data_IF_451908371846
#
_entry.id   IF_451908371846
#
_cell.length_a   1.000
_cell.length_b   1.000
_cell.length_c   1.000
_cell.angle_alpha   90.00
_cell.angle_beta   90.00
_cell.angle_gamma   90.00
#
_symmetry.space_group_name_H-M   'P 1'
#
loop_
_entity.id
_entity.type
_entity.pdbx_description
1 polymer ?
#
# COMPACT_ATOMS: atom_id res chain seq x y z
N UNK A 1 -5.89 11.68 12.72
CA UNK A 1 -4.73 12.21 11.65
C UNK A 1 -3.19 11.24 11.68
N UNK A 2 -2.99 10.83 11.02
CA UNK A 2 -1.93 9.90 11.07
C UNK A 2 -0.55 10.06 10.02
N UNK A 3 0.66 10.03 10.59
CA UNK A 3 1.65 10.30 9.22
C UNK A 3 2.14 9.04 8.86
N UNK A 4 2.53 8.45 7.96
CA UNK A 4 3.26 7.23 7.46
C UNK A 4 4.47 7.73 6.35
N UNK A 5 4.83 6.45 6.44
CA UNK A 5 6.19 6.03 5.26
C UNK A 5 5.86 5.23 4.41
N UNK A 6 5.65 5.12 3.24
CA UNK A 6 5.25 4.15 2.35
C UNK A 6 6.49 3.88 1.50
N UNK A 7 6.45 2.56 0.43
CA UNK A 7 6.87 2.19 -0.57
C UNK A 7 6.25 1.32 -1.30
N UNK A 8 5.87 1.27 -2.84
CA UNK A 8 5.17 0.58 -3.44
C UNK A 8 5.49 0.19 -4.21
N UNK A 9 5.20 -0.71 -5.18
CA UNK A 9 5.03 -1.01 -6.59
C UNK A 9 3.88 -1.80 -7.58
N UNK A 10 3.95 -1.32 -8.30
CA UNK A 10 2.29 -1.92 -9.35
C UNK A 10 3.14 -2.43 -10.24
N UNK A 11 2.49 -3.50 -10.62
CA UNK A 11 2.98 -4.39 -12.18
C UNK A 11 1.52 -4.96 -13.20
N UNK A 12 0.87 -4.55 -13.89
CA UNK A 12 0.20 -5.22 -14.70
C UNK A 12 0.33 -6.85 -15.20
N UNK A 13 -0.92 -7.58 -14.79
CA UNK A 13 -0.98 -8.83 -14.93
C UNK A 13 -1.83 -9.58 -13.36
N UNK A 14 -1.95 -10.84 -13.71
CA UNK A 14 -1.97 -11.40 -12.43
C UNK A 14 -0.91 -11.70 -11.09
N UNK A 15 -1.38 -11.44 -9.96
CA UNK A 15 -0.06 -11.68 -9.05
C UNK A 15 0.67 -13.49 -9.49
N UNK A 16 1.86 -13.04 -10.06
CA UNK A 16 2.46 -14.52 -9.99
C UNK A 16 2.73 -15.44 -8.86
N UNK A 17 2.80 -16.47 -9.34
CA UNK A 17 2.67 -17.80 -7.94
C UNK A 17 3.95 -17.59 -7.47
N UNK A 18 5.23 -17.37 -8.20
CA UNK A 18 6.04 -16.95 -7.33
C UNK A 18 6.36 -15.61 -6.10
N UNK A 19 5.77 -15.11 -6.51
CA UNK A 19 5.23 -13.59 -5.46
C UNK A 19 4.48 -14.30 -4.41
N UNK A 20 3.40 -14.76 -4.89
CA UNK A 20 2.72 -15.62 -3.56
C UNK A 20 3.46 -16.06 -2.92
N UNK A 21 4.07 -17.29 -3.06
CA UNK A 21 4.87 -18.15 -2.31
C UNK A 21 6.12 -17.73 -1.86
N UNK A 22 6.71 -16.89 -2.01
CA UNK A 22 7.74 -16.12 -1.65
C UNK A 22 6.59 -15.35 -0.45
N UNK A 23 5.66 -14.50 -0.94
CA UNK A 23 5.04 -13.90 0.39
C UNK A 23 4.52 -14.92 1.80
N UNK A 24 4.18 -16.46 1.26
CA UNK A 24 4.20 -17.02 2.40
C UNK A 24 5.04 -18.19 2.91
N UNK A 25 6.22 -18.09 2.57
CA UNK A 25 7.43 -18.64 3.19
C UNK A 25 7.68 -17.88 4.66
N UNK A 26 7.67 -19.55 5.58
CA UNK A 26 7.94 -19.11 7.02
C UNK A 26 9.38 -17.94 7.62
N UNK A 27 10.31 -17.91 5.79
CA UNK A 27 11.26 -17.36 6.32
C UNK A 27 11.07 -15.74 6.51
N UNK A 28 9.84 -15.29 6.12
CA UNK A 28 9.37 -14.15 6.23
C UNK A 28 8.41 -14.05 7.71
N UNK A 29 8.50 -15.16 8.39
CA UNK A 29 7.79 -15.02 9.96
C UNK A 29 6.85 -15.92 9.63
N UNK A 30 5.96 -16.04 10.64
CA UNK A 30 4.80 -16.62 11.05
C UNK A 30 3.88 -16.64 11.23
N UNK A 31 3.81 -15.90 10.89
CA UNK A 31 2.22 -14.12 10.78
C UNK A 31 1.93 -13.80 9.76
N UNK A 32 0.93 -14.72 8.36
CA UNK A 32 0.69 -13.91 7.30
C UNK A 32 -0.92 -13.70 7.71
N UNK A 33 -1.45 -12.99 7.18
CA UNK A 33 -2.73 -12.11 7.05
C UNK A 33 -3.62 -12.92 6.36
N UNK A 34 -5.03 -13.71 6.39
CA UNK A 34 -5.52 -14.25 5.56
C UNK A 34 -5.96 -13.21 3.97
N UNK A 35 -6.58 -13.61 3.08
CA UNK A 35 -6.85 -12.69 1.98
C UNK A 35 -8.19 -12.18 2.42
N UNK A 36 -8.16 -10.59 2.39
CA UNK A 36 -9.13 -9.92 2.32
C UNK A 36 -9.69 -9.46 1.03
N UNK A 37 -11.12 -9.40 0.76
CA UNK A 37 -11.59 -8.64 -0.57
C UNK A 37 -12.35 -7.38 -0.25
N UNK A 38 -11.93 -6.37 -0.93
CA UNK A 38 -12.84 -5.01 -0.86
C UNK A 38 -12.57 -4.29 -2.09
N UNK A 39 -13.83 -3.62 -2.11
CA UNK A 39 -13.52 -2.31 -2.95
C UNK A 39 -13.37 -1.16 -2.42
N UNK A 40 -12.63 -0.38 -3.15
CA UNK A 40 -12.12 1.14 -3.00
C UNK A 40 -12.78 1.84 -3.85
N UNK A 41 -13.43 2.85 -4.24
CA UNK A 41 -13.71 3.86 -5.29
C UNK A 41 -12.60 4.95 -5.38
N UNK A 42 -11.81 5.40 -6.20
CA UNK A 42 -10.48 6.07 -6.27
C UNK A 42 -11.37 7.80 -7.55
N UNK A 43 -10.66 8.71 -6.56
CA UNK A 43 -10.55 9.91 -7.40
C UNK A 43 -10.22 10.32 -8.21
N UNK A 44 -10.25 10.29 -9.46
CA UNK A 44 -8.54 10.54 -9.94
C UNK A 44 -8.76 11.81 -10.04
N UNK A 45 -7.90 12.85 -10.03
CA UNK A 45 -7.56 14.00 -10.37
C UNK A 45 -5.88 14.04 -10.86
N UNK A 46 -6.41 14.62 -12.38
CA UNK A 46 -5.62 14.94 -13.43
C UNK A 46 -4.52 15.62 -13.00
N UNK A 47 -3.26 15.21 -13.43
CA UNK A 47 -1.56 15.88 -13.20
C UNK A 47 -1.74 15.95 -11.79
N UNK A 48 -2.73 15.41 -10.85
CA UNK A 48 -1.78 15.86 -9.11
C UNK A 48 -1.34 14.27 -9.04
N UNK A 49 -0.04 14.11 -8.75
CA UNK A 49 0.33 13.00 -7.91
C UNK A 49 0.73 13.01 -6.65
N UNK A 50 0.50 13.75 -5.91
CA UNK A 50 0.63 13.56 -4.55
C UNK A 50 -0.76 13.96 -3.47
N UNK A 51 -1.69 13.59 -4.10
CA UNK A 51 -3.06 13.59 -3.62
C UNK A 51 -3.91 12.92 -3.88
N UNK A 52 -3.87 11.97 -2.71
CA UNK A 52 -4.93 10.49 -2.94
C UNK A 52 -6.67 10.52 -2.21
N UNK A 53 -7.58 10.47 -2.72
CA UNK A 53 -8.79 10.43 -1.80
C UNK A 53 -9.29 9.17 -2.22
N UNK A 54 -10.08 8.58 -1.52
CA UNK A 54 -10.94 7.32 -1.54
C UNK A 54 -11.97 6.96 -0.64
N UNK A 55 -13.17 6.38 -1.60
CA UNK A 55 -14.33 6.13 -0.99
C UNK A 55 -14.30 4.57 -0.50
N UNK A 56 -14.38 4.22 0.86
CA UNK A 56 -14.50 2.99 1.08
C UNK A 56 -16.02 2.82 1.83
N UNK A 57 -16.93 1.83 1.25
CA UNK A 57 -18.24 2.44 1.85
C UNK A 57 -17.98 4.07 2.05
N UNK A 58 -18.53 3.76 2.95
CA UNK A 58 -19.44 5.17 3.69
C UNK A 58 -18.20 5.92 4.46
N UNK A 59 -16.77 5.48 4.11
CA UNK A 59 -15.71 6.00 4.80
C UNK A 59 -14.49 6.69 3.63
N UNK A 60 -14.51 8.36 3.65
CA UNK A 60 -13.80 9.12 2.77
C UNK A 60 -13.01 9.15 3.36
N UNK A 61 -11.26 8.31 2.83
CA UNK A 61 -9.88 8.80 3.47
C UNK A 61 -8.92 9.40 2.09
N UNK A 62 -8.58 10.58 3.28
CA UNK A 62 -7.49 11.68 2.14
C UNK A 62 -6.44 10.80 2.63
N UNK A 63 -5.39 11.21 1.92
CA UNK A 63 -3.51 11.03 1.94
C UNK A 63 -2.95 12.01 0.71
N UNK A 64 -2.20 12.71 1.77
CA UNK A 64 -1.29 14.01 1.02
C UNK A 64 0.10 13.72 1.48
N UNK A 65 0.74 13.65 -0.01
CA UNK A 65 2.54 13.24 0.12
C UNK A 65 3.00 14.57 0.89
N UNK A 66 3.89 14.53 1.72
CA UNK A 66 4.47 15.42 2.29
C UNK A 66 5.66 15.35 1.89
N UNK A 67 6.59 14.18 1.56
CA UNK A 67 7.79 14.61 1.02
C UNK A 67 8.17 13.08 -0.04
N UNK A 68 8.56 13.23 -1.34
CA UNK A 68 9.11 12.30 -2.07
C UNK A 68 10.66 12.13 -1.69
N UNK A 69 11.10 10.72 -1.66
CA UNK A 69 12.85 11.00 -1.07
C UNK A 69 13.26 10.27 -2.61
N UNK A 70 14.42 10.42 -2.53
CA UNK A 70 15.32 9.80 -3.76
C UNK A 70 14.96 7.76 -3.62
N UNK A 71 14.71 7.55 -5.09
CA UNK A 71 15.11 6.32 -5.10
C UNK A 71 16.36 5.46 -4.01
N UNK A 72 15.29 4.51 -3.29
CA UNK A 72 15.94 3.77 -2.46
C UNK A 72 16.15 2.16 -2.74
N UNK A 73 17.32 1.72 -2.65
CA UNK A 73 18.20 0.52 -3.20
C UNK A 73 17.65 -0.47 -1.29
N UNK A 74 16.77 -1.63 -1.91
CA UNK A 74 16.38 -2.20 -0.53
C UNK A 74 16.49 -4.04 -0.54
N UNK A 75 17.61 -4.41 -0.03
CA UNK A 75 18.53 -5.39 -0.32
C UNK A 75 19.28 -5.36 -1.87
N UNK A 76 19.28 -6.77 -2.55
CA UNK A 76 19.73 -6.54 -4.03
C UNK A 76 19.29 -6.49 -5.20
N UNK A 77 17.64 -6.79 -4.59
CA UNK A 77 17.35 -7.12 -5.53
C UNK A 77 15.99 -5.82 -6.10
N UNK A 78 15.76 -5.15 -5.10
CA UNK A 78 14.26 -4.20 -5.49
C UNK A 78 15.07 -2.96 -4.63
N UNK A 79 14.76 -1.73 -5.99
CA UNK A 79 14.72 -0.61 -5.69
C UNK A 79 13.17 0.58 -6.18
N UNK A 80 12.75 1.17 -5.15
CA UNK A 80 11.96 2.46 -5.82
C UNK A 80 11.97 3.38 -4.64
N UNK A 81 10.33 4.27 -5.01
CA UNK A 81 10.51 5.32 -4.36
C UNK A 81 9.73 5.23 -3.41
N UNK A 82 10.58 5.67 -1.70
CA UNK A 82 9.81 6.63 -0.58
C UNK A 82 9.28 7.15 -0.58
N UNK A 83 7.74 7.36 0.13
CA UNK A 83 7.25 8.84 -0.08
C UNK A 83 6.66 8.91 1.40
N UNK A 84 6.61 9.68 2.06
CA UNK A 84 5.87 10.41 3.45
C UNK A 84 4.19 10.98 3.00
N UNK A 85 3.65 10.20 3.22
CA UNK A 85 2.19 10.88 3.54
C UNK A 85 1.34 11.00 5.08
N UNK A 86 0.75 12.39 5.01
CA UNK A 86 -0.25 12.55 5.91
C UNK A 86 -1.68 11.64 5.64
N UNK A 87 -2.56 11.03 6.37
CA UNK A 87 -3.46 10.47 6.34
C UNK A 87 -4.76 10.88 7.21
N UNK A 88 -5.72 11.69 6.43
CA UNK A 88 -7.17 11.62 7.33
C UNK A 88 -8.57 10.68 7.05
N UNK A 89 -8.98 9.97 8.00
CA UNK A 89 -10.18 9.38 7.88
C UNK A 89 -11.31 10.54 8.33
N UNK A 90 -12.12 10.84 7.61
CA UNK A 90 -13.36 10.80 7.99
C UNK A 90 -14.18 10.08 7.74
N UNK A 91 -14.65 9.82 9.11
CA UNK A 91 -15.97 8.85 9.14
C UNK A 91 -17.20 9.84 8.99
N UNK A 92 -17.79 9.29 8.46
CA UNK A 92 -19.47 10.68 8.72
C UNK A 92 -20.06 10.01 10.28
N UNK A 93 -19.39 10.49 11.33
CA UNK A 93 -19.93 11.47 12.61
C UNK A 93 -21.01 12.28 11.67
N UNK A 94 -22.34 12.39 12.45
CA UNK A 94 -23.38 13.07 11.86
C UNK A 94 -23.12 13.74 9.74
N UNK A 95 -24.22 12.72 9.12
CA UNK A 95 -24.74 12.72 8.23
C UNK A 95 -26.22 12.64 8.30
N UNK A 96 -27.28 13.43 8.30
CA UNK A 96 -28.51 13.83 8.12
C UNK A 96 -28.58 14.40 7.27
N UNK A 97 -27.24 14.33 5.80
CA UNK A 97 -26.96 15.36 4.70
C UNK A 97 -26.77 13.96 3.62
N UNK A 98 -27.94 13.68 2.73
CA UNK A 98 -27.24 12.61 1.70
C UNK A 98 -26.36 13.50 0.46
N UNK A 99 -25.55 13.85 0.88
CA UNK A 99 -24.40 14.96 -0.25
C UNK A 99 -23.43 14.07 -0.81
N UNK A 100 -23.64 12.46 -0.29
CA UNK A 100 -22.16 11.67 -0.56
C UNK A 100 -22.44 10.56 -0.94
N UNK A 101 -23.64 11.02 -2.03
CA UNK A 101 -24.32 9.65 -2.75
C UNK A 101 -23.48 9.26 -4.03
N UNK A 102 -22.75 7.82 -3.82
CA UNK A 102 -22.21 6.96 -5.09
C UNK A 102 -23.19 6.78 -5.69
N UNK A 103 -23.90 7.17 -6.82
CA UNK A 103 -24.88 7.16 -7.62
C UNK A 103 -24.42 5.72 -8.65
N UNK A 104 -24.60 4.45 -8.17
CA UNK A 104 -23.87 3.46 -9.57
C UNK A 104 -24.07 3.81 -10.44
N UNK A 105 -25.87 4.29 -10.44
CA UNK A 105 -26.36 4.47 -12.25
C UNK A 105 -26.12 5.39 -13.25
N UNK A 106 -25.16 6.06 -12.60
CA UNK A 106 -24.38 7.20 -13.25
C UNK A 106 -22.87 7.61 -13.02
N UNK A 107 -22.12 6.37 -13.48
CA UNK A 107 -20.66 6.38 -12.88
C UNK A 107 -20.30 7.87 -13.65
N UNK A 108 -20.03 8.90 -12.34
CA UNK A 108 -18.62 9.98 -12.27
C UNK A 108 -17.61 9.55 -12.81
N UNK A 109 -17.18 9.71 -14.07
CA UNK A 109 -16.53 10.10 -15.06
C UNK A 109 -14.87 10.09 -14.05
N UNK A 110 -15.05 10.14 -12.85
CA UNK A 110 -13.72 10.50 -12.36
C UNK A 110 -13.42 10.21 -11.19
N UNK A 111 -14.13 8.89 -10.93
CA UNK A 111 -14.17 7.89 -9.73
C UNK A 111 -14.20 6.76 -10.41
N UNK A 112 -13.23 5.42 -10.02
CA UNK A 112 -12.88 4.62 -10.54
C UNK A 112 -12.83 3.44 -9.49
N UNK A 113 -13.61 2.09 -9.35
CA UNK A 113 -13.90 1.39 -8.70
C UNK A 113 -12.61 0.48 -8.92
N UNK A 114 -11.99 0.19 -7.64
CA UNK A 114 -10.86 -0.71 -7.51
C UNK A 114 -11.00 -1.88 -6.40
N UNK A 115 -11.37 -3.42 -7.49
CA UNK A 115 -11.50 -4.17 -6.52
C UNK A 115 -10.52 -4.72 -6.00
N UNK A 116 -10.17 -5.26 -4.78
CA UNK A 116 -9.02 -5.61 -4.00
C UNK A 116 -8.65 -6.56 -3.30
N UNK A 117 -8.23 -7.51 -3.89
CA UNK A 117 -7.90 -9.08 -2.62
C UNK A 117 -6.15 -8.79 -2.28
N UNK A 118 -6.27 -8.94 -1.16
CA UNK A 118 -5.23 -8.49 -0.36
C UNK A 118 -4.75 -9.63 1.14
N UNK A 119 -3.55 -9.25 1.03
CA UNK A 119 -2.89 -9.95 2.33
C UNK A 119 -1.80 -9.29 2.48
N UNK A 120 -1.79 -9.35 4.23
CA UNK A 120 -0.82 -8.71 5.01
C UNK A 120 0.32 -9.29 5.91
N UNK A 121 1.37 -8.42 6.29
CA UNK A 121 2.01 -9.06 7.37
C UNK A 121 2.51 -7.70 7.73
N UNK A 122 2.84 -8.10 9.02
CA UNK A 122 3.24 -7.16 10.41
C UNK A 122 4.39 -7.24 11.22
N UNK A 123 5.41 -5.66 11.38
CA UNK A 123 6.91 -6.29 11.45
C UNK A 123 7.21 -5.65 12.72
N UNK A 124 7.97 -5.79 13.20
CA UNK A 124 8.83 -5.11 14.01
C UNK A 124 10.16 -4.65 14.41
N UNK A 125 10.74 -3.66 14.30
CA UNK A 125 12.49 -3.93 14.36
C UNK A 125 12.83 -3.90 15.02
N UNK A 126 13.81 -4.98 15.72
CA UNK A 126 14.40 -5.39 16.84
C UNK A 126 15.61 -4.90 16.80
N UNK A 127 16.55 -4.19 17.54
CA UNK A 127 17.90 -4.13 17.47
C UNK A 127 19.00 -5.36 17.34
N UNK A 128 19.94 -4.90 16.62
CA UNK A 128 20.50 -5.99 16.21
C UNK A 128 20.08 -7.72 16.06
N UNK A 129 18.51 -7.96 15.24
CA UNK A 129 18.02 -8.99 14.85
C UNK A 129 16.76 -8.64 14.05
N UNK A 130 16.69 -9.78 13.01
CA UNK A 130 15.97 -10.04 12.14
C UNK A 130 14.68 -9.05 12.86
N UNK A 131 13.83 -8.49 11.43
CA UNK A 131 12.31 -7.90 12.10
C UNK A 131 11.69 -8.98 12.58
N UNK A 132 11.21 -8.62 13.72
CA UNK A 132 9.94 -9.33 14.36
C UNK A 132 8.52 -9.76 13.70
N UNK A 133 8.16 -10.83 13.23
CA UNK A 133 6.95 -10.96 12.53
C UNK A 133 6.11 -11.11 14.09
N UNK A 134 4.51 -10.16 13.57
CA UNK A 134 4.03 -9.77 14.46
C UNK A 134 2.24 -10.49 14.23
N UNK A 135 1.27 -10.73 14.87
CA UNK A 135 -0.33 -11.10 14.61
C UNK A 135 -0.82 -9.84 13.85
N UNK A 136 -1.32 -9.53 12.96
CA UNK A 136 -2.22 -8.82 12.44
C UNK A 136 -2.77 -7.54 13.61
N UNK A 137 -3.33 -8.39 14.84
CA UNK A 137 -4.51 -8.16 15.59
C UNK A 137 -3.82 -7.51 16.79
N UNK A 138 -2.01 -7.78 16.62
CA UNK A 138 -1.42 -7.37 17.23
C UNK A 138 -1.49 -5.71 17.47
N UNK A 139 -1.93 -4.66 18.46
CA UNK A 139 -1.51 -3.44 18.42
C UNK A 139 0.03 -2.80 18.68
N UNK A 140 0.83 -2.38 17.58
CA UNK A 140 2.02 -2.04 18.00
C UNK A 140 1.87 -0.52 18.00
N UNK A 141 3.01 0.58 18.98
CA UNK A 141 2.82 1.79 18.28
C UNK A 141 3.86 1.96 17.22
N UNK A 142 4.97 1.24 17.05
CA UNK A 142 5.70 1.61 15.79
C UNK A 142 5.76 0.24 14.85
N UNK A 143 5.56 0.36 13.95
CA UNK A 143 6.22 -0.94 12.61
C UNK A 143 6.09 -0.71 11.58
N UNK A 144 5.89 -1.58 10.72
CA UNK A 144 5.49 -1.72 9.55
C UNK A 144 4.75 -2.88 8.91
N UNK A 145 3.78 -2.40 7.98
CA UNK A 145 2.84 -3.73 7.43
C UNK A 145 3.41 -4.03 5.93
N UNK A 146 4.05 -4.96 5.69
CA UNK A 146 3.85 -5.26 4.57
C UNK A 146 2.45 -5.44 3.56
N UNK A 147 2.27 -5.75 2.60
CA UNK A 147 1.27 -6.42 1.81
C UNK A 147 1.50 -6.23 0.96
N UNK A 148 0.85 -7.65 0.28
CA UNK A 148 0.68 -7.92 -1.26
C UNK A 148 -0.85 -7.77 -1.66
N UNK A 149 -1.01 -7.13 -3.25
CA UNK A 149 -2.84 -7.07 -2.88
C UNK A 149 -2.85 -7.31 -4.69
N UNK A 150 -3.59 -8.17 -5.19
CA UNK A 150 -4.57 -8.25 -6.45
C UNK A 150 -5.10 -6.90 -6.85
N UNK A 151 -5.24 -6.77 -7.86
CA UNK A 151 -5.85 -5.55 -7.84
C UNK A 151 -6.34 -5.78 -9.25
N UNK A 152 -8.10 -5.20 -9.31
CA UNK A 152 -8.74 -5.27 -10.37
C UNK A 152 -9.26 -3.69 -11.06
N UNK A 153 -9.33 -3.37 -12.25
CA UNK A 153 -9.84 -1.76 -12.38
C UNK A 153 -9.96 -1.41 -13.46
N UNK A 154 -10.78 -0.69 -14.21
CA UNK A 154 -10.78 -0.62 -15.93
C UNK A 154 -10.81 -2.10 -16.69
N UNK A 155 -11.21 -3.23 -15.88
CA UNK A 155 -10.79 -4.27 -17.12
C UNK A 155 -9.40 -5.22 -17.30
N UNK A 156 -8.86 -4.60 -16.14
CA UNK A 156 -7.32 -4.94 -16.22
C UNK A 156 -6.50 -5.51 -14.84
N UNK A 157 -6.23 -5.96 -15.25
CA UNK A 157 -5.45 -7.31 -13.76
C UNK A 157 -4.10 -6.30 -13.51
N UNK A 158 -3.79 -5.91 -12.21
CA UNK A 158 -2.59 -5.67 -11.95
C UNK A 158 -2.28 -6.58 -10.53
N UNK A 159 -1.44 -6.30 -9.74
CA UNK A 159 -1.07 -6.70 -8.64
C UNK A 159 0.42 -5.46 -7.69
N UNK A 160 0.43 -5.74 -6.87
CA UNK A 160 1.02 -4.31 -6.08
C UNK A 160 1.53 -5.31 -4.76
N UNK A 161 2.86 -5.08 -4.62
CA UNK A 161 3.69 -4.64 -3.11
C UNK A 161 3.85 -3.75 -2.59
N UNK A 162 3.95 -4.08 -1.37
CA UNK A 162 3.61 -2.39 -0.40
C UNK A 162 4.27 -2.57 0.74
N UNK A 163 4.90 -1.14 1.09
CA UNK A 163 5.45 -1.52 3.01
C UNK A 163 4.84 -0.14 3.17
N UNK A 164 4.27 0.05 4.34
CA UNK A 164 3.87 0.97 5.24
C UNK A 164 4.08 0.85 7.02
N UNK A 165 5.04 1.91 6.77
CA UNK A 165 5.97 1.70 8.58
C UNK A 165 4.83 3.49 9.27
N UNK A 166 4.83 3.19 10.17
CA UNK A 166 4.03 3.71 11.00
C UNK A 166 4.73 4.39 12.43
N UNK A 167 4.57 4.81 13.34
CA UNK A 167 4.99 5.33 14.50
C UNK A 167 5.68 6.64 14.54
N UNK A 168 6.62 6.77 15.52
CA UNK A 168 7.54 7.99 15.23
C UNK A 168 8.02 8.42 13.82
N UNK A 169 7.79 9.51 13.70
CA UNK A 169 8.09 10.14 11.64
C UNK A 169 9.20 9.84 11.91
N UNK A 170 10.42 10.95 12.66
CA UNK A 170 11.62 10.57 12.81
C UNK A 170 12.20 8.93 12.54
N UNK A 171 11.71 7.92 12.66
CA UNK A 171 11.64 6.33 13.05
C UNK A 171 11.21 5.67 11.67
N UNK A 172 10.40 6.20 11.19
CA UNK A 172 9.15 5.58 10.33
C UNK A 172 10.40 5.40 8.70
N UNK A 173 11.02 6.19 7.92
CA UNK A 173 11.61 5.73 6.82
C UNK A 173 13.18 4.82 7.57
N UNK A 174 13.90 4.80 8.68
CA UNK A 174 14.62 3.71 8.72
C UNK A 174 13.78 2.40 9.35
N UNK A 175 13.01 2.52 9.97
CA UNK A 175 11.93 1.31 10.05
C UNK A 175 11.44 0.40 8.71
N UNK A 176 10.71 1.57 7.76
CA UNK A 176 10.73 1.11 6.43
C UNK A 176 11.88 0.31 5.47
N UNK A 177 13.05 1.30 5.39
CA UNK A 177 13.83 0.51 4.89
C UNK A 177 14.70 -0.74 5.61
N UNK A 178 14.66 -0.71 6.67
CA UNK A 178 14.97 -1.79 7.66
C UNK A 178 14.30 -3.06 6.90
N UNK A 179 12.74 -3.09 6.97
CA UNK A 179 12.25 -4.33 6.65
C UNK A 179 12.40 -4.74 5.01
N UNK A 180 12.11 -3.61 4.45
CA UNK A 180 12.26 -3.77 3.27
C UNK A 180 13.71 -4.62 2.79
N UNK A 181 14.59 -3.83 3.11
CA UNK A 181 16.02 -4.32 2.89
C UNK A 181 16.24 -5.70 3.22
N UNK A 182 15.38 -6.54 4.52
CA UNK A 182 15.55 -7.60 4.93
C UNK A 182 14.79 -8.33 4.50
N UNK A 183 13.51 -8.08 3.35
CA UNK A 183 12.58 -8.92 2.52
C UNK A 183 13.39 -8.93 1.35
N UNK A 184 13.71 -7.88 0.61
CA UNK A 184 15.07 -7.79 -0.46
C UNK A 184 15.82 -8.55 -0.61
N UNK A 185 16.33 -9.57 0.73
CA UNK A 185 17.71 -10.12 0.57
C UNK A 185 17.11 -11.68 0.18
N UNK A 186 15.80 -11.84 0.72
CA UNK A 186 15.64 -13.23 0.43
C UNK A 186 16.27 -13.57 -1.12
N UNK A 187 16.88 -15.32 -1.05
CA UNK A 187 16.70 -15.51 -2.20
C UNK A 187 15.65 -16.06 -2.87
N UNK A 188 14.46 -15.81 -2.63
CA UNK A 188 13.02 -16.08 -3.20
C UNK A 188 12.49 -14.99 -4.00
N UNK A 189 13.29 -13.41 -3.20
CA UNK A 189 12.02 -11.99 -3.14
C UNK A 189 12.35 -11.95 -4.61
N UNK A 190 10.98 -11.26 -4.94
CA UNK A 190 10.54 -11.00 -6.56
C UNK A 190 12.03 -9.66 -7.18
N UNK A 191 12.28 -9.47 -8.12
CA UNK A 191 12.49 -8.58 -8.66
C UNK A 191 12.05 -6.79 -8.58
N UNK A 192 12.36 -6.23 -8.02
CA UNK A 192 11.26 -5.02 -8.05
C UNK A 192 12.48 -3.45 -8.37
N UNK A 193 11.39 -2.75 -9.54
CA UNK A 193 12.17 -1.88 -10.52
C UNK A 193 11.76 -0.35 -9.51
N UNK A 194 12.28 0.58 -9.81
CA UNK A 194 11.98 1.90 -9.16
C UNK A 194 11.05 2.53 -10.12
N UNK A 195 10.78 1.56 -11.57
CA UNK A 195 10.17 2.20 -12.88
C UNK A 195 8.68 1.97 -12.10
N UNK A 196 8.54 0.86 -11.61
CA UNK A 196 6.99 0.39 -11.21
C UNK A 196 6.78 0.92 -9.85
N UNK A 197 7.60 1.78 -9.42
CA UNK A 197 7.19 2.30 -7.49
C UNK A 197 7.19 3.49 -7.89
N UNK A 198 5.76 3.56 -7.63
CA UNK A 198 4.70 4.62 -7.07
C UNK A 198 3.49 4.25 -6.61
N UNK A 199 2.97 5.45 -6.53
CA UNK A 199 1.62 5.56 -5.54
C UNK A 199 0.26 5.42 -6.28
N UNK A 200 -0.38 5.33 -5.47
CA UNK A 200 -2.28 5.22 -6.18
C UNK A 200 -2.64 6.52 -7.26
N UNK A 201 -2.40 7.33 -6.61
CA UNK A 201 -2.46 8.75 -8.21
C UNK A 201 -1.70 8.24 -9.44
N UNK A 202 -0.85 7.90 -9.18
CA UNK A 202 -0.09 7.77 -10.60
C UNK A 202 0.02 6.44 -11.54
N UNK A 203 -0.50 5.22 -10.51
CA UNK A 203 -1.31 4.03 -10.90
C UNK A 203 -2.72 4.49 -11.96
N UNK A 204 -3.55 5.12 -10.81
CA UNK A 204 -4.67 5.56 -11.41
C UNK A 204 -4.67 5.63 -13.03
N UNK A 205 -3.67 6.58 -13.04
CA UNK A 205 -3.25 7.62 -14.39
C UNK A 205 -2.97 6.49 -15.63
N UNK A 206 -2.04 5.31 -14.80
CA UNK A 206 -1.44 4.16 -15.99
C UNK A 206 -2.91 3.35 -16.37
N UNK A 207 -3.45 2.94 -15.44
CA UNK A 207 -4.88 2.63 -16.07
C UNK A 207 -6.24 3.23 -16.81
N UNK A 208 -5.75 4.34 -17.09
CA UNK A 208 -6.79 5.39 -18.08
C UNK A 208 -5.99 5.18 -19.55
N UNK A 209 -5.17 4.79 -20.06
CA UNK A 209 -4.18 4.91 -21.15
C UNK A 209 -4.67 3.94 -21.66
#
# INVERSE_FOLDING_TARGET
MSTTTELRWFYPGLLPAAVMDWFDQESLGQYVGAWETREDHYLVVPECSYLNLKLRADRLEVKLRQEQFAVQRCGNRWSGLVERWTKWGCSSMDTQHDDLHFNSDQPDQHWIGVEKQRSQRQYQVVPNQDPRSLPLEKVISQGCSVEITQLKANDQDWWSLAFEAFGERSQQQQTLLAIASWCGQMSDSPTLAAEQSYAYPQWLMAILQ
#
